data_IF_187640624363
#
_entry.id   IF_187640624363
#
_cell.length_a   1.000
_cell.length_b   1.000
_cell.length_c   1.000
_cell.angle_alpha   90.00
_cell.angle_beta   90.00
_cell.angle_gamma   90.00
#
_symmetry.space_group_name_H-M   'P 1'
#
loop_
_entity.id
_entity.type
_entity.pdbx_description
1 polymer ?
#
# COMPACT_ATOMS: atom_id res chain seq x y z
N UNK A 1 31.44 29.24 -85.16
CA UNK A 1 30.20 30.10 -84.36
C UNK A 1 29.21 30.36 -85.56
N UNK A 2 27.82 29.63 -85.16
CA UNK A 2 27.03 30.26 -84.15
C UNK A 2 25.87 29.00 -83.91
N UNK A 3 26.39 27.54 -83.28
CA UNK A 3 25.00 26.71 -83.23
C UNK A 3 24.14 27.38 -82.12
N UNK A 4 22.68 27.27 -82.65
CA UNK A 4 21.54 27.68 -81.59
C UNK A 4 20.88 26.66 -81.04
N UNK A 5 20.40 26.54 -80.11
CA UNK A 5 19.88 25.08 -79.66
C UNK A 5 18.48 24.77 -79.76
N UNK A 6 17.98 23.77 -79.94
CA UNK A 6 16.58 23.24 -79.88
C UNK A 6 16.58 22.14 -78.38
N UNK A 7 15.97 23.11 -77.85
CA UNK A 7 15.07 22.51 -76.64
C UNK A 7 14.79 21.03 -76.69
N UNK A 8 14.96 20.45 -75.51
CA UNK A 8 14.20 18.87 -75.42
C UNK A 8 14.61 19.21 -73.38
N UNK A 9 13.70 18.77 -73.42
CA UNK A 9 12.61 18.76 -71.80
C UNK A 9 13.00 17.41 -71.38
N UNK A 10 14.18 17.53 -70.24
CA UNK A 10 14.09 16.44 -69.33
C UNK A 10 14.10 17.27 -67.79
N UNK A 11 12.77 17.66 -67.52
CA UNK A 11 12.38 18.04 -66.59
C UNK A 11 11.43 16.57 -65.61
N UNK A 12 11.89 16.67 -64.37
CA UNK A 12 11.68 15.97 -63.06
C UNK A 12 10.98 14.84 -63.48
N UNK A 13 11.81 13.24 -63.07
CA UNK A 13 11.14 12.04 -63.02
C UNK A 13 11.51 11.85 -61.41
N UNK A 14 10.93 12.84 -60.73
CA UNK A 14 10.71 12.69 -59.27
C UNK A 14 9.36 13.09 -59.08
N UNK A 15 8.56 12.09 -59.01
CA UNK A 15 6.93 11.93 -58.41
C UNK A 15 7.29 11.75 -56.82
N UNK A 16 7.37 12.85 -56.13
CA UNK A 16 6.91 12.99 -55.01
C UNK A 16 5.34 12.85 -54.80
N UNK A 17 5.20 11.44 -54.68
CA UNK A 17 3.93 11.23 -53.93
C UNK A 17 3.75 11.95 -52.76
N UNK A 18 4.23 13.41 -52.35
CA UNK A 18 3.48 13.96 -51.30
C UNK A 18 1.88 14.24 -51.50
N UNK A 19 1.02 13.24 -50.98
CA UNK A 19 -0.49 13.36 -51.52
C UNK A 19 -1.05 13.66 -50.41
N UNK A 20 -1.39 15.23 -50.36
CA UNK A 20 -2.23 16.00 -49.71
C UNK A 20 -3.54 15.45 -49.75
N UNK A 21 -3.83 14.97 -48.55
CA UNK A 21 -4.86 14.74 -48.30
C UNK A 21 -5.54 13.42 -48.34
N UNK A 22 -5.09 12.32 -48.50
CA UNK A 22 -4.86 11.15 -47.89
C UNK A 22 -4.83 10.38 -46.83
N UNK A 23 -4.16 10.98 -45.99
CA UNK A 23 -4.11 10.33 -44.62
C UNK A 23 -5.40 10.69 -44.05
N UNK A 24 -6.46 10.39 -43.56
CA UNK A 24 -7.76 10.19 -42.66
C UNK A 24 -7.00 11.58 -41.48
N UNK A 25 -5.80 12.40 -41.50
CA UNK A 25 -6.19 12.94 -40.33
C UNK A 25 -6.88 14.18 -40.11
N UNK A 26 -7.72 14.35 -38.87
CA UNK A 26 -8.64 15.05 -39.13
C UNK A 26 -9.90 14.89 -39.76
N UNK A 27 -10.66 13.70 -40.10
CA UNK A 27 -11.69 13.25 -40.28
C UNK A 27 -12.45 12.46 -39.67
N UNK A 28 -13.93 12.46 -40.38
CA UNK A 28 -14.51 12.20 -38.55
C UNK A 28 -14.98 10.55 -39.51
N UNK A 29 -15.14 10.60 -40.53
CA UNK A 29 -14.70 9.08 -41.59
C UNK A 29 -13.63 8.91 -42.10
N UNK A 30 -12.39 8.27 -41.76
CA UNK A 30 -10.80 7.95 -42.10
C UNK A 30 -11.16 6.98 -42.63
N UNK A 31 -11.27 7.12 -44.02
CA UNK A 31 -11.21 6.01 -45.18
C UNK A 31 -9.41 5.09 -45.20
N UNK A 32 -8.53 5.46 -44.36
CA UNK A 32 -7.42 5.14 -44.54
C UNK A 32 -6.47 4.84 -43.44
N UNK A 33 -5.66 3.90 -43.31
CA UNK A 33 -5.31 3.62 -42.36
C UNK A 33 -3.44 4.37 -42.04
N UNK A 34 -3.33 4.87 -40.93
CA UNK A 34 -2.47 5.33 -40.43
C UNK A 34 -0.67 4.58 -40.10
N UNK A 35 0.03 4.32 -40.79
CA UNK A 35 0.73 3.39 -40.15
C UNK A 35 2.04 4.35 -39.82
N UNK A 36 2.38 3.51 -39.02
CA UNK A 36 4.30 4.50 -38.29
C UNK A 36 4.92 3.48 -38.14
N UNK A 37 6.47 3.09 -39.11
CA UNK A 37 7.02 2.27 -39.14
C UNK A 37 8.55 2.68 -38.34
N UNK A 38 7.90 3.51 -37.78
CA UNK A 38 9.41 4.12 -36.60
C UNK A 38 8.36 4.24 -34.99
N UNK A 39 9.27 4.69 -34.14
CA UNK A 39 8.84 5.00 -33.09
C UNK A 39 7.59 6.00 -32.53
N UNK A 40 6.66 6.10 -31.84
CA UNK A 40 6.09 7.39 -31.70
C UNK A 40 6.75 8.09 -30.29
N UNK A 41 7.21 9.15 -29.67
CA UNK A 41 7.08 9.65 -28.89
C UNK A 41 6.76 10.99 -28.21
N UNK A 42 6.03 10.26 -27.43
CA UNK A 42 5.68 11.98 -26.63
C UNK A 42 6.26 12.37 -25.96
N UNK A 43 6.18 14.15 -25.53
CA UNK A 43 6.92 14.48 -24.52
C UNK A 43 7.23 14.19 -22.99
N UNK A 44 8.32 13.79 -22.72
CA UNK A 44 8.33 13.60 -21.44
C UNK A 44 9.08 14.69 -20.40
N UNK A 45 8.49 14.98 -19.47
CA UNK A 45 8.45 15.90 -18.27
C UNK A 45 9.09 15.64 -17.21
N UNK A 46 10.14 15.58 -16.55
CA UNK A 46 10.45 15.22 -14.96
C UNK A 46 10.53 16.62 -14.02
N UNK A 47 9.78 15.99 -13.30
CA UNK A 47 9.35 18.00 -12.30
C UNK A 47 9.35 17.43 -10.72
N UNK A 48 9.79 18.00 -9.84
CA UNK A 48 9.85 18.44 -8.99
C UNK A 48 9.02 18.91 -8.14
N UNK A 49 8.30 20.36 -8.19
CA UNK A 49 7.36 21.41 -7.65
C UNK A 49 5.89 21.25 -8.76
N UNK A 50 5.17 21.55 -7.82
CA UNK A 50 3.67 21.93 -8.60
C UNK A 50 3.82 22.90 -9.73
N UNK A 51 3.08 22.09 -11.12
CA UNK A 51 3.03 22.79 -11.97
C UNK A 51 2.37 22.54 -13.26
N UNK A 52 1.67 23.39 -13.93
CA UNK A 52 0.61 23.90 -14.85
C UNK A 52 0.77 23.32 -15.88
N UNK A 53 0.18 21.64 -16.23
CA UNK A 53 0.41 21.29 -17.85
C UNK A 53 -0.55 22.25 -18.83
N UNK A 54 0.35 21.98 -19.96
CA UNK A 54 -0.02 22.47 -21.42
C UNK A 54 -0.26 22.07 -22.53
N UNK A 55 -0.61 21.96 -23.28
CA UNK A 55 -1.14 21.67 -25.01
C UNK A 55 -0.79 20.37 -25.41
N UNK A 56 0.73 20.63 -25.37
CA UNK A 56 2.54 19.95 -25.51
C UNK A 56 3.01 18.96 -24.63
N UNK A 57 2.78 18.89 -23.74
CA UNK A 57 2.69 17.77 -22.72
C UNK A 57 2.11 16.08 -22.48
N UNK A 58 2.42 15.41 -22.22
CA UNK A 58 2.65 14.05 -22.58
C UNK A 58 1.98 13.01 -21.66
N UNK A 59 3.77 12.51 -21.04
CA UNK A 59 4.07 11.82 -19.75
C UNK A 59 4.93 13.64 -18.60
N UNK A 60 4.46 13.02 -17.88
CA UNK A 60 5.26 13.47 -16.23
C UNK A 60 5.10 12.64 -15.67
N UNK A 61 6.66 12.99 -15.10
CA UNK A 61 7.01 12.59 -14.38
C UNK A 61 7.35 13.64 -13.00
N UNK A 62 6.84 12.68 -12.22
CA UNK A 62 7.06 13.69 -10.58
C UNK A 62 8.07 13.07 -9.85
N UNK A 63 8.74 13.99 -9.51
CA UNK A 63 10.20 13.01 -8.28
C UNK A 63 10.51 13.84 -7.59
N UNK A 64 9.87 14.60 -6.85
CA UNK A 64 9.21 15.54 -5.66
C UNK A 64 9.61 15.02 -4.34
N UNK A 65 10.38 15.65 -3.79
CA UNK A 65 10.35 14.70 -2.41
C UNK A 65 9.30 15.95 -1.20
N UNK A 66 7.98 16.88 -1.41
CA UNK A 66 7.50 17.55 -0.57
C UNK A 66 6.60 17.45 -1.76
N UNK A 67 5.21 17.11 -0.71
CA UNK A 67 3.88 16.89 -1.83
C UNK A 67 3.73 18.27 -3.15
N UNK A 68 3.17 17.77 -4.00
CA UNK A 68 2.93 19.01 -5.38
C UNK A 68 1.43 18.76 -5.97
N UNK A 69 1.13 19.81 -6.65
CA UNK A 69 -0.33 19.34 -7.39
C UNK A 69 0.38 19.90 -8.88
N UNK A 70 -0.01 18.75 -9.78
CA UNK A 70 -0.17 19.72 -11.27
C UNK A 70 -1.62 19.63 -11.83
N UNK A 71 -1.62 20.88 -12.48
CA UNK A 71 -2.83 21.15 -12.84
C UNK A 71 -2.97 21.13 -14.08
N UNK A 72 -4.59 20.22 -14.62
CA UNK A 72 -4.56 20.05 -15.79
C UNK A 72 -4.46 21.51 -16.30
N UNK A 73 -4.51 21.42 -17.73
CA UNK A 73 -5.13 22.54 -18.61
C UNK A 73 -6.39 22.50 -18.58
N UNK A 74 -6.97 23.83 -18.63
CA UNK A 74 -8.75 24.11 -19.03
C UNK A 74 -9.10 23.57 -20.05
N UNK A 75 -10.18 23.05 -19.53
CA UNK A 75 -10.82 22.15 -20.88
C UNK A 75 -11.63 23.18 -21.90
N UNK A 76 -11.06 22.75 -22.92
CA UNK A 76 -11.52 23.93 -24.17
C UNK A 76 -12.77 23.04 -24.34
N UNK A 77 -13.84 23.69 -25.18
CA UNK A 77 -14.90 23.18 -26.26
C UNK A 77 -14.53 22.44 -27.34
N UNK A 78 -15.18 21.07 -27.78
CA UNK A 78 -14.40 20.61 -29.25
C UNK A 78 -14.82 21.41 -30.30
N UNK A 79 -14.28 21.31 -31.11
CA UNK A 79 -14.66 21.97 -32.82
C UNK A 79 -16.38 22.39 -32.65
N UNK A 80 -16.35 23.22 -33.65
CA UNK A 80 -15.67 24.13 -34.18
C UNK A 80 -14.17 25.08 -33.62
N UNK A 81 -14.18 25.09 -32.16
CA UNK A 81 -12.86 26.17 -32.08
C UNK A 81 -11.67 25.17 -31.72
N UNK A 82 -11.23 26.29 -31.74
CA UNK A 82 -9.62 26.64 -31.88
C UNK A 82 -8.81 26.09 -30.71
N UNK A 83 -8.25 25.15 -30.44
CA UNK A 83 -7.62 24.26 -28.87
C UNK A 83 -8.32 23.32 -28.69
N UNK A 84 -9.54 22.23 -29.73
CA UNK A 84 -10.22 21.42 -28.89
C UNK A 84 -9.00 20.10 -28.19
N UNK A 85 -9.33 20.01 -26.85
CA UNK A 85 -9.05 18.81 -26.10
C UNK A 85 -9.54 17.65 -26.04
N UNK A 86 -10.83 17.28 -26.71
CA UNK A 86 -10.99 15.83 -26.16
C UNK A 86 -10.61 14.63 -26.94
N UNK A 87 -10.16 13.73 -25.72
CA UNK A 87 -9.87 12.57 -26.18
C UNK A 87 -8.07 12.63 -25.91
N UNK A 88 -7.77 13.94 -25.57
CA UNK A 88 -6.44 14.18 -25.13
C UNK A 88 -5.97 13.38 -23.68
N UNK A 89 -4.90 13.06 -24.06
CA UNK A 89 -3.99 12.16 -22.88
C UNK A 89 -2.99 12.50 -22.49
N UNK A 90 -3.21 13.08 -20.74
CA UNK A 90 -2.10 12.58 -20.70
C UNK A 90 -1.68 11.43 -18.96
N UNK A 91 -0.71 11.28 -19.04
CA UNK A 91 0.42 10.46 -17.54
C UNK A 91 0.95 10.89 -16.81
N UNK A 92 0.63 10.20 -15.77
CA UNK A 92 1.09 10.81 -14.42
C UNK A 92 2.35 9.44 -14.10
N UNK A 93 3.16 9.86 -13.02
CA UNK A 93 4.10 9.00 -12.65
C UNK A 93 4.38 9.64 -11.91
N UNK A 94 4.38 8.97 -10.47
CA UNK A 94 5.14 9.05 -9.15
C UNK A 94 6.65 8.66 -8.80
N UNK A 95 7.58 9.14 -9.29
CA UNK A 95 8.85 8.24 -8.94
C UNK A 95 9.61 8.84 -7.91
N UNK A 96 8.63 10.08 -6.93
CA UNK A 96 9.54 10.69 -5.91
C UNK A 96 9.26 9.79 -5.01
N UNK A 97 9.32 10.90 -3.63
CA UNK A 97 9.00 10.33 -2.16
C UNK A 97 8.09 11.02 -1.65
N UNK A 98 7.33 11.47 -2.46
CA UNK A 98 6.22 12.69 -1.79
C UNK A 98 4.92 12.76 -2.12
N UNK A 99 3.29 12.72 -1.84
CA UNK A 99 2.05 12.41 -2.60
C UNK A 99 2.52 13.64 -3.77
N UNK A 100 1.51 12.98 -4.98
CA UNK A 100 1.48 13.93 -5.75
C UNK A 100 -0.02 14.26 -6.42
N UNK A 101 -0.61 15.18 -6.05
CA UNK A 101 -1.91 15.52 -6.65
C UNK A 101 -2.10 16.03 -8.23
N UNK A 102 -3.00 15.11 -8.96
CA UNK A 102 -3.26 15.90 -10.14
C UNK A 102 -4.63 16.53 -9.92
N UNK A 103 -4.71 18.03 -10.49
CA UNK A 103 -5.80 18.66 -10.21
C UNK A 103 -6.57 19.11 -11.36
N UNK A 104 -7.81 19.39 -11.97
CA UNK A 104 -8.29 19.77 -12.49
C UNK A 104 -8.29 21.66 -12.29
N UNK A 105 -8.23 22.61 -13.72
CA UNK A 105 -8.48 23.67 -14.07
C UNK A 105 -9.51 24.25 -12.98
N UNK A 106 -9.51 25.42 -12.10
CA UNK A 106 -10.26 26.06 -11.50
C UNK A 106 -11.32 25.58 -11.15
N UNK A 107 -12.68 25.22 -11.27
CA UNK A 107 -13.80 24.98 -11.22
C UNK A 107 -14.55 23.82 -11.97
N UNK A 108 -13.55 23.17 -12.72
CA UNK A 108 -13.67 21.97 -13.51
C UNK A 108 -13.19 20.86 -12.54
N UNK A 109 -14.52 19.36 -12.98
CA UNK A 109 -13.93 18.24 -12.23
C UNK A 109 -12.99 16.89 -12.55
N UNK A 110 -12.70 16.39 -12.26
CA UNK A 110 -12.23 14.75 -12.93
C UNK A 110 -13.61 14.14 -12.63
N UNK A 111 -13.95 13.16 -13.28
CA UNK A 111 -14.73 11.73 -13.13
C UNK A 111 -14.00 10.47 -13.02
N UNK A 112 -14.27 10.79 -11.56
CA UNK A 112 -13.24 9.53 -11.01
C UNK A 112 -14.40 7.78 -10.63
N UNK A 113 -15.16 7.94 -11.31
CA UNK A 113 -16.21 6.45 -11.87
C UNK A 113 -17.65 6.79 -11.32
N UNK A 114 -18.59 7.44 -10.29
CA UNK A 114 -19.59 7.78 -10.44
C UNK A 114 -19.83 8.58 -9.12
N UNK A 115 -20.67 9.75 -9.87
CA UNK A 115 -21.20 10.85 -8.44
C UNK A 115 -20.69 12.15 -9.65
N UNK A 116 -20.61 13.58 -9.40
CA UNK A 116 -20.53 14.37 -9.37
C UNK A 116 -18.91 14.95 -9.71
N UNK A 117 -18.17 13.84 -9.96
CA UNK A 117 -16.44 14.16 -10.15
C UNK A 117 -16.00 14.92 -9.03
N UNK A 118 -14.56 14.68 -8.85
CA UNK A 118 -13.11 15.58 -7.55
C UNK A 118 -12.65 16.36 -8.29
N UNK A 119 -12.25 17.54 -7.78
CA UNK A 119 -11.20 18.60 -8.26
C UNK A 119 -9.82 17.76 -8.48
N UNK A 120 -9.62 16.99 -7.57
CA UNK A 120 -8.07 16.11 -7.97
C UNK A 120 -8.12 14.64 -7.07
N UNK A 121 -6.82 14.44 -8.54
CA UNK A 121 -7.35 12.75 -7.27
C UNK A 121 -5.62 12.75 -6.78
N UNK A 122 -5.30 11.99 -5.88
CA UNK A 122 -3.60 11.51 -5.20
C UNK A 122 -2.90 10.20 -5.87
N UNK A 123 -2.23 10.68 -6.21
CA UNK A 123 -1.09 9.45 -6.94
C UNK A 123 0.09 9.63 -5.49
N UNK A 124 0.32 8.64 -4.94
CA UNK A 124 0.93 7.85 -4.22
C UNK A 124 2.73 7.53 -4.36
N UNK A 125 3.51 7.70 -3.97
CA UNK A 125 4.87 7.22 -4.69
C UNK A 125 4.66 6.29 -5.28
N UNK A 126 5.83 5.70 -5.96
CA UNK A 126 5.58 4.94 -6.92
C UNK A 126 4.24 4.60 -8.07
N UNK A 127 2.81 5.61 -7.72
CA UNK A 127 1.75 5.36 -8.42
C UNK A 127 1.89 5.85 -9.92
N UNK A 128 1.02 5.77 -10.47
CA UNK A 128 0.46 5.84 -11.74
C UNK A 128 -0.71 6.35 -11.92
N UNK A 129 -1.23 7.20 -13.46
CA UNK A 129 -2.29 7.71 -13.54
C UNK A 129 -2.85 8.31 -15.23
N UNK A 130 -3.42 7.71 -15.62
CA UNK A 130 -3.90 8.30 -17.00
C UNK A 130 -4.99 8.94 -16.89
N UNK A 131 -5.29 10.10 -17.49
CA UNK A 131 -6.26 10.93 -17.76
C UNK A 131 -6.67 11.52 -18.56
N UNK A 132 -8.10 11.55 -19.35
CA UNK A 132 -8.54 11.72 -20.93
C UNK A 132 -9.39 12.60 -20.64
N UNK A 133 -8.98 13.59 -21.46
CA UNK A 133 -10.25 14.48 -21.78
C UNK A 133 -11.67 14.66 -21.99
N UNK A 134 -12.61 14.83 -21.67
CA UNK A 134 -14.20 14.73 -21.97
C UNK A 134 -14.24 15.35 -23.17
N UNK A 135 -13.56 16.92 -23.12
CA UNK A 135 -13.97 17.57 -24.53
C UNK A 135 -15.17 18.79 -24.35
N UNK A 136 -15.48 18.35 -22.70
CA UNK A 136 -16.60 19.20 -22.30
C UNK A 136 -16.07 20.45 -21.34
N UNK A 137 -16.56 21.51 -21.47
CA UNK A 137 -15.83 23.17 -20.92
C UNK A 137 -16.43 23.49 -19.49
N UNK A 138 -17.61 22.14 -18.71
CA UNK A 138 -17.85 22.80 -17.31
C UNK A 138 -18.04 21.07 -17.00
N UNK A 139 -18.00 21.40 -15.27
CA UNK A 139 -18.89 20.35 -14.72
C UNK A 139 -17.68 19.02 -14.56
N UNK A 140 -17.60 17.76 -15.22
CA UNK A 140 -16.50 16.52 -15.26
C UNK A 140 -15.94 17.45 -16.43
N UNK A 141 -14.62 17.49 -16.65
CA UNK A 141 -14.22 17.53 -18.17
C UNK A 141 -13.24 16.83 -18.27
N UNK A 142 -12.52 15.85 -16.90
CA UNK A 142 -11.80 14.88 -17.45
C UNK A 142 -12.33 13.86 -16.98
N UNK A 143 -11.51 12.27 -17.13
CA UNK A 143 -11.84 11.49 -16.48
C UNK A 143 -10.50 10.44 -16.44
N UNK A 144 -10.99 9.65 -15.07
CA UNK A 144 -9.61 9.11 -14.41
C UNK A 144 -10.06 7.75 -15.66
N UNK A 145 -8.90 7.72 -16.51
CA UNK A 145 -9.05 5.90 -17.02
C UNK A 145 -7.98 5.02 -16.64
N UNK A 146 -7.12 5.11 -15.82
CA UNK A 146 -6.13 4.54 -14.94
C UNK A 146 -5.65 4.73 -13.81
N UNK A 147 -6.41 4.74 -12.31
CA UNK A 147 -5.25 5.15 -11.71
C UNK A 147 -4.52 3.68 -10.91
N UNK A 148 -3.56 4.03 -10.62
CA UNK A 148 -2.57 2.85 -9.74
C UNK A 148 -1.87 3.25 -9.25
N UNK A 149 -2.27 3.33 -7.71
CA UNK A 149 -1.65 3.52 -6.18
C UNK A 149 -1.07 2.07 -5.96
N UNK A 150 -0.50 2.42 -4.61
CA UNK A 150 0.68 1.30 -4.36
C UNK A 150 -0.20 0.10 -3.78
N UNK A 151 -0.23 -0.47 -4.69
CA UNK A 151 -0.71 -2.10 -4.91
C UNK A 151 -0.95 -2.98 -3.84
N UNK A 152 0.07 -3.50 -2.72
CA UNK A 152 0.14 -4.13 -2.00
C UNK A 152 0.39 -3.69 -0.62
N UNK A 153 -1.50 -4.06 0.04
CA UNK A 153 -1.78 -3.83 1.70
C UNK A 153 -0.40 -4.56 2.42
N UNK A 154 0.21 -4.12 3.46
CA UNK A 154 0.75 -4.32 4.44
C UNK A 154 0.06 -5.54 4.85
N UNK A 155 0.87 -6.73 4.69
CA UNK A 155 0.79 -7.81 5.44
C UNK A 155 1.99 -8.36 5.97
N UNK A 156 2.19 -8.45 7.12
CA UNK A 156 3.39 -8.96 7.94
C UNK A 156 3.66 -10.00 8.94
N UNK A 157 4.32 -10.98 8.97
CA UNK A 157 3.79 -12.48 9.96
C UNK A 157 5.65 -12.67 10.50
N UNK A 158 5.30 -12.84 12.00
CA UNK A 158 6.41 -14.12 12.36
C UNK A 158 6.04 -15.02 12.89
N UNK A 159 6.89 -16.01 12.40
CA UNK A 159 6.47 -17.49 13.28
C UNK A 159 7.25 -17.74 13.84
N UNK A 160 7.61 -18.42 14.69
CA UNK A 160 9.35 -18.87 15.87
C UNK A 160 8.77 -20.15 15.78
N UNK A 161 9.97 -21.14 16.09
CA UNK A 161 9.88 -22.32 16.18
C UNK A 161 10.72 -23.10 17.52
N UNK A 162 11.24 -21.74 17.97
CA UNK A 162 12.28 -21.70 19.49
C UNK A 162 10.82 -22.37 20.51
N UNK A 163 11.41 -23.12 21.81
CA UNK A 163 11.07 -22.93 22.76
C UNK A 163 11.24 -21.53 23.88
N UNK A 164 10.33 -20.77 24.27
CA UNK A 164 10.64 -19.93 25.30
C UNK A 164 10.22 -19.58 26.75
N UNK A 165 10.90 -19.43 28.07
CA UNK A 165 10.62 -20.02 28.97
C UNK A 165 10.66 -18.41 29.83
N UNK A 166 9.20 -17.54 30.21
CA UNK A 166 9.07 -16.57 31.56
C UNK A 166 10.15 -17.20 32.25
N UNK A 167 11.46 -16.82 32.93
CA UNK A 167 12.04 -17.24 34.01
C UNK A 167 12.64 -16.11 34.90
N UNK A 168 12.72 -16.30 36.37
CA UNK A 168 13.12 -15.25 36.89
C UNK A 168 12.44 -13.38 37.30
N UNK A 169 12.67 -12.76 36.93
CA UNK A 169 12.47 -11.54 36.90
C UNK A 169 11.22 -11.24 36.19
N UNK A 170 11.19 -11.88 34.97
CA UNK A 170 9.84 -11.75 33.74
C UNK A 170 8.97 -12.81 34.57
N UNK A 171 8.99 -14.39 34.84
CA UNK A 171 8.14 -14.94 35.66
C UNK A 171 7.88 -14.57 36.72
N UNK A 172 7.72 -13.44 37.95
CA UNK A 172 7.57 -12.98 39.02
C UNK A 172 6.62 -11.86 38.47
N UNK A 173 6.77 -11.22 37.16
CA UNK A 173 6.23 -10.46 36.73
C UNK A 173 4.71 -10.86 35.43
N UNK A 174 4.86 -12.60 35.36
CA UNK A 174 4.23 -13.02 34.24
C UNK A 174 2.57 -13.00 35.72
N UNK A 175 1.80 -12.10 35.57
CA UNK A 175 0.65 -11.96 36.81
C UNK A 175 -0.51 -11.11 35.82
N UNK A 176 -1.71 -10.40 36.88
CA UNK A 176 -2.86 -10.11 35.94
C UNK A 176 -2.86 -8.80 35.85
N UNK A 177 -1.68 -8.49 36.53
CA UNK A 177 -1.46 -6.79 36.12
C UNK A 177 -0.55 -6.08 35.15
N UNK A 178 0.71 -7.06 34.56
CA UNK A 178 1.68 -7.04 33.76
C UNK A 178 1.58 -7.92 32.56
N UNK A 179 0.92 -7.62 31.71
CA UNK A 179 1.50 -8.09 30.41
C UNK A 179 2.75 -8.44 29.86
N UNK A 180 3.35 -9.75 29.83
CA UNK A 180 4.95 -9.98 29.33
C UNK A 180 4.76 -10.12 27.73
N UNK A 181 5.96 -9.58 27.67
CA UNK A 181 6.18 -9.41 25.92
C UNK A 181 6.54 -10.98 25.23
N UNK A 182 6.20 -11.50 24.30
CA UNK A 182 6.31 -12.71 23.75
C UNK A 182 7.57 -12.48 22.40
N UNK A 183 8.61 -12.78 23.27
CA UNK A 183 10.00 -12.72 22.33
C UNK A 183 9.60 -13.28 20.65
N UNK A 184 10.71 -12.41 19.76
CA UNK A 184 10.56 -13.07 18.02
C UNK A 184 12.06 -12.38 18.03
N UNK A 185 12.53 -12.81 17.00
CA UNK A 185 13.58 -12.76 16.04
C UNK A 185 13.30 -12.14 15.10
N UNK A 186 13.82 -11.57 14.27
CA UNK A 186 14.55 -11.29 12.81
C UNK A 186 14.49 -12.05 11.73
N UNK A 187 15.03 -13.36 12.26
CA UNK A 187 15.06 -14.63 11.54
C UNK A 187 13.86 -15.37 11.38
N UNK A 188 12.89 -14.91 12.41
CA UNK A 188 11.19 -15.82 12.15
C UNK A 188 10.24 -14.76 11.60
N UNK A 189 10.88 -13.82 10.46
CA UNK A 189 9.91 -13.13 9.69
C UNK A 189 9.26 -13.97 8.23
N UNK A 190 8.14 -14.64 8.52
CA UNK A 190 7.61 -15.52 6.93
C UNK A 190 7.47 -14.38 6.03
N UNK A 191 6.43 -13.28 6.36
CA UNK A 191 6.70 -12.13 5.17
C UNK A 191 6.67 -10.96 6.15
N UNK A 192 7.26 -9.88 4.78
CA UNK A 192 7.08 -8.20 5.29
C UNK A 192 6.71 -7.54 3.95
N UNK A 193 5.57 -7.30 3.68
CA UNK A 193 5.37 -6.56 2.64
C UNK A 193 4.65 -5.60 2.51
N UNK A 194 4.37 -4.66 1.61
CA UNK A 194 3.65 -3.55 1.87
C UNK A 194 4.01 -2.36 2.87
N UNK A 195 4.72 -2.56 3.46
CA UNK A 195 5.98 -1.63 4.30
C UNK A 195 5.00 -0.24 4.81
N UNK A 196 3.72 -0.58 5.62
CA UNK A 196 3.06 0.51 6.40
C UNK A 196 3.48 -0.12 7.95
N UNK A 197 4.19 -1.11 7.91
CA UNK A 197 5.09 -1.83 9.51
C UNK A 197 6.06 -2.15 8.93
N UNK A 198 7.12 -2.26 9.86
CA UNK A 198 8.30 -3.20 10.15
C UNK A 198 8.51 -3.47 11.83
N UNK A 199 9.18 -4.71 11.67
CA UNK A 199 9.54 -5.75 13.01
C UNK A 199 10.63 -4.81 13.77
N UNK A 200 10.65 -4.83 15.02
CA UNK A 200 11.87 -4.21 15.72
C UNK A 200 12.31 -5.27 17.05
N UNK A 201 13.29 -5.41 16.19
CA UNK A 201 13.82 -6.79 16.92
C UNK A 201 14.11 -6.57 18.49
N UNK A 202 14.80 -5.15 18.81
CA UNK A 202 15.20 -5.40 20.11
C UNK A 202 14.21 -4.76 21.41
N UNK A 203 12.99 -4.72 20.69
CA UNK A 203 11.75 -4.56 21.68
C UNK A 203 10.79 -5.17 21.23
N UNK A 204 10.69 -6.59 20.27
CA UNK A 204 9.73 -7.55 20.10
C UNK A 204 8.36 -6.98 19.64
N UNK A 205 8.52 -5.78 18.85
CA UNK A 205 7.51 -4.80 18.42
C UNK A 205 7.19 -4.79 17.35
N UNK A 206 5.86 -4.67 16.23
CA UNK A 206 5.19 -4.34 15.04
C UNK A 206 5.54 -2.39 15.26
N UNK A 207 6.45 -2.10 14.86
CA UNK A 207 5.97 -0.63 14.24
C UNK A 207 5.59 0.04 13.30
N UNK A 208 4.69 0.71 13.20
CA UNK A 208 3.29 1.51 12.48
C UNK A 208 4.26 2.06 11.86
N UNK A 209 4.36 2.43 10.27
CA UNK A 209 5.08 3.43 9.78
C UNK A 209 3.58 4.45 9.13
N UNK A 210 2.38 3.72 8.88
CA UNK A 210 1.40 4.87 7.86
C UNK A 210 0.32 4.59 8.58
N UNK A 211 -0.47 5.35 9.39
CA UNK A 211 -1.85 5.40 9.94
C UNK A 211 -2.87 4.49 9.01
N UNK A 212 -3.90 4.00 10.11
CA UNK A 212 -5.16 3.08 8.97
C UNK A 212 -5.85 2.23 9.64
N UNK A 213 -6.72 1.02 9.26
CA UNK A 213 -6.91 -0.02 9.81
C UNK A 213 -6.27 -0.88 9.55
N UNK A 214 -6.25 -1.95 10.42
CA UNK A 214 -5.38 -2.88 10.86
C UNK A 214 -5.92 -4.19 11.11
N UNK A 215 -5.85 -5.42 10.81
CA UNK A 215 -6.31 -6.72 11.05
C UNK A 215 -5.08 -7.33 12.05
N UNK A 216 -5.14 -7.82 13.24
CA UNK A 216 -3.87 -8.33 14.11
C UNK A 216 -4.50 -9.47 14.31
N UNK A 217 -3.48 -10.56 14.03
CA UNK A 217 -4.01 -11.83 15.08
C UNK A 217 -2.61 -12.50 15.29
N UNK A 218 -2.64 -13.19 16.37
CA UNK A 218 -1.36 -13.73 17.24
C UNK A 218 -2.33 -15.42 18.03
N UNK A 219 -1.19 -16.09 17.92
CA UNK A 219 -1.20 -17.63 19.01
C UNK A 219 0.35 -17.93 19.43
N UNK A 220 -0.06 -18.30 20.46
CA UNK A 220 1.31 -18.90 21.43
C UNK A 220 0.60 -20.24 22.00
N UNK A 221 1.14 -21.20 22.02
CA UNK A 221 1.53 -22.27 22.80
C UNK A 221 1.42 -22.38 24.22
N UNK A 222 0.88 -22.38 25.24
CA UNK A 222 0.83 -22.27 26.54
C UNK A 222 1.45 -23.55 27.28
N UNK A 223 2.29 -23.43 27.94
CA UNK A 223 3.02 -24.53 29.23
C UNK A 223 3.02 -24.13 30.34
N UNK A 224 3.32 -24.49 31.66
CA UNK A 224 3.67 -24.47 32.94
C UNK A 224 5.38 -25.24 33.11
N UNK A 225 6.62 -24.91 33.40
CA UNK A 225 7.51 -25.72 34.17
C UNK A 225 7.75 -26.83 35.61
N UNK A 226 6.45 -26.42 35.60
CA UNK A 226 5.96 -26.65 37.32
C UNK A 226 4.74 -26.98 37.31
N UNK A 227 4.38 -28.25 38.07
CA UNK A 227 2.73 -27.90 38.74
C UNK A 227 2.16 -26.90 38.84
N UNK A 228 1.20 -26.74 38.27
CA UNK A 228 0.37 -25.69 38.56
C UNK A 228 -0.39 -25.89 40.00
N UNK A 229 -0.12 -24.57 40.99
CA UNK A 229 -0.99 -24.85 42.12
C UNK A 229 -2.08 -23.71 42.55
N UNK A 230 -2.65 -24.35 43.26
CA UNK A 230 -4.06 -23.43 43.78
C UNK A 230 -5.01 -24.49 43.43
N UNK A 231 -6.31 -23.89 44.26
CA UNK A 231 -7.66 -24.48 44.34
C UNK A 231 -8.29 -25.36 43.17
N UNK A 232 -7.75 -24.43 42.21
CA UNK A 232 -8.91 -24.69 41.03
C UNK A 232 -8.22 -26.08 39.81
N UNK A 233 -8.92 -26.44 38.90
CA UNK A 233 -8.11 -27.05 37.98
C UNK A 233 -7.60 -27.20 36.79
N UNK A 234 -7.36 -25.52 36.67
CA UNK A 234 -6.80 -24.96 35.20
C UNK A 234 -6.52 -23.79 36.13
N UNK A 235 -5.48 -23.03 34.61
CA UNK A 235 -4.97 -22.14 34.94
C UNK A 235 -5.33 -21.44 33.98
N UNK A 236 -6.16 -19.69 33.95
CA UNK A 236 -6.43 -18.62 33.21
C UNK A 236 -5.19 -17.97 32.75
N UNK A 237 -4.94 -18.28 31.11
CA UNK A 237 -4.48 -17.05 30.51
C UNK A 237 -4.74 -16.41 29.66
N UNK A 238 -3.96 -15.46 29.68
CA UNK A 238 -4.83 -14.53 28.53
C UNK A 238 -3.30 -14.09 27.25
N UNK A 239 -3.90 -14.15 26.24
CA UNK A 239 -2.68 -13.75 25.26
C UNK A 239 -3.52 -12.73 24.91
N UNK A 240 -2.23 -11.48 24.27
CA UNK A 240 -2.89 -10.14 24.46
C UNK A 240 -1.85 -9.54 23.36
N UNK A 241 -2.75 -8.54 22.27
CA UNK A 241 -2.23 -7.35 21.50
C UNK A 241 -2.97 -6.53 22.34
N UNK A 242 -1.05 -5.83 22.56
CA UNK A 242 -1.28 -4.16 23.42
C UNK A 242 -0.07 -3.32 22.61
N UNK A 243 -0.35 -2.04 22.80
CA UNK A 243 -0.29 -0.82 22.07
C UNK A 243 0.51 0.03 22.75
N UNK A 244 1.54 0.05 22.47
CA UNK A 244 2.20 1.60 23.49
C UNK A 244 3.02 1.54 24.66
N UNK A 245 3.44 -0.12 24.94
CA UNK A 245 3.46 -0.90 26.13
C UNK A 245 3.18 -1.75 26.68
N UNK A 246 3.04 -1.95 27.88
CA UNK A 246 2.81 -3.40 28.90
C UNK A 246 1.59 -3.14 29.75
N UNK A 247 0.95 -2.15 30.12
CA UNK A 247 -0.23 -2.17 30.90
C UNK A 247 -1.31 -2.95 30.46
N UNK A 248 -2.14 -2.95 31.73
CA UNK A 248 -3.24 -3.65 30.98
C UNK A 248 -4.07 -3.02 30.21
N UNK A 249 -4.14 -1.51 30.31
CA UNK A 249 -5.07 -0.61 29.94
C UNK A 249 -4.38 0.02 28.50
N UNK A 250 -3.29 -1.06 27.98
CA UNK A 250 -3.01 -0.68 26.63
C UNK A 250 -3.36 -2.03 25.98
N UNK A 251 -3.79 -2.71 26.27
CA UNK A 251 -4.70 -3.71 25.52
C UNK A 251 -5.57 -3.51 24.92
N UNK A 252 -5.57 -4.10 23.41
CA UNK A 252 -6.32 -3.27 22.06
C UNK A 252 -7.15 -4.38 21.72
N UNK A 253 -6.29 -6.06 21.95
CA UNK A 253 -7.35 -7.05 21.63
C UNK A 253 -6.69 -8.40 22.30
N UNK A 254 -7.85 -9.00 23.50
CA UNK A 254 -7.15 -10.02 24.09
C UNK A 254 -8.36 -11.25 24.01
N UNK A 255 -7.67 -12.35 24.63
CA UNK A 255 -8.25 -13.57 24.68
C UNK A 255 -7.67 -14.03 25.77
N UNK A 256 -9.18 -14.98 26.44
CA UNK A 256 -8.43 -15.85 27.92
C UNK A 256 -8.66 -17.19 27.39
N UNK A 257 -7.83 -17.97 27.71
CA UNK A 257 -7.86 -19.55 27.63
C UNK A 257 -7.90 -20.15 29.18
N UNK A 258 -8.83 -21.05 29.46
CA UNK A 258 -8.58 -21.75 30.97
C UNK A 258 -8.04 -23.09 30.46
N UNK A 259 -7.34 -22.92 30.90
CA UNK A 259 -6.64 -24.60 30.21
C UNK A 259 -6.07 -25.18 31.61
N UNK A 260 -7.06 -26.83 31.39
CA UNK A 260 -6.88 -27.83 32.59
C UNK A 260 -4.93 -28.01 32.64
N UNK A 261 -5.01 -27.97 34.28
CA UNK A 261 -3.66 -28.56 34.50
C UNK A 261 -2.73 -28.93 33.64
N UNK A 262 -3.06 -30.55 33.31
CA UNK A 262 -2.72 -31.91 32.33
C UNK A 262 -2.56 -31.25 31.29
N UNK A 263 -2.83 -30.47 30.50
CA UNK A 263 -2.49 -30.12 29.13
C UNK A 263 -1.69 -28.54 29.11
N UNK A 264 -1.84 -28.09 30.61
CA UNK A 264 -0.17 -26.50 30.74
C UNK A 264 0.91 -27.05 31.07
N UNK A 265 0.46 -28.50 31.58
CA UNK A 265 1.94 -29.36 31.78
C UNK A 265 2.73 -29.48 30.79
N UNK A 266 1.99 -30.05 29.78
CA UNK A 266 1.99 -30.50 28.71
C UNK A 266 2.23 -29.67 27.30
N UNK A 267 1.73 -28.44 27.75
CA UNK A 267 1.87 -27.55 26.48
C UNK A 267 1.56 -27.56 25.15
N UNK A 268 -0.05 -28.29 24.95
CA UNK A 268 -0.57 -28.92 23.92
C UNK A 268 -1.65 -27.92 23.15
N UNK A 269 -2.08 -26.97 23.61
CA UNK A 269 -3.04 -26.00 23.40
C UNK A 269 -2.92 -24.64 23.39
N UNK A 270 -3.09 -24.25 21.94
CA UNK A 270 -2.69 -23.12 21.45
C UNK A 270 -3.61 -21.77 21.89
N UNK A 271 -3.23 -20.60 21.95
CA UNK A 271 -4.03 -19.15 22.74
C UNK A 271 -4.02 -18.60 21.68
N UNK A 272 -5.02 -17.90 21.45
CA UNK A 272 -5.31 -17.14 20.04
C UNK A 272 -6.45 -16.03 20.17
N UNK A 273 -5.06 -14.61 19.76
CA UNK A 273 -5.86 -13.37 19.61
C UNK A 273 -6.25 -13.10 18.30
N UNK A 274 -7.48 -12.37 17.82
CA UNK A 274 -7.34 -11.31 16.79
C UNK A 274 -8.71 -10.05 16.98
N UNK A 275 -7.84 -8.75 16.29
CA UNK A 275 -8.47 -7.28 16.43
C UNK A 275 -8.56 -6.44 14.85
N UNK A 276 -9.52 -6.09 14.82
CA UNK A 276 -9.15 -4.97 13.92
C UNK A 276 -9.57 -3.96 14.73
N UNK A 277 -8.27 -2.90 14.38
CA UNK A 277 -8.14 -1.80 15.30
C UNK A 277 -7.50 -0.58 14.11
N UNK A 278 -8.15 1.00 14.44
CA UNK A 278 -7.54 2.23 14.22
C UNK A 278 -6.38 2.29 14.67
N UNK A 279 -4.82 2.16 13.88
CA UNK A 279 -3.57 2.58 14.41
C UNK A 279 -2.74 3.86 13.55
N UNK A 280 -2.13 4.64 14.07
CA UNK A 280 -1.11 5.67 13.70
C UNK A 280 -0.12 5.31 14.04
N UNK A 281 0.83 5.83 12.94
CA UNK A 281 2.21 6.36 12.93
C UNK A 281 2.73 6.01 14.11
N UNK A 282 3.63 5.56 13.76
CA UNK A 282 4.17 5.76 15.21
C UNK A 282 3.66 4.88 16.28
N UNK A 283 2.49 4.09 16.47
CA UNK A 283 2.48 3.27 17.23
C UNK A 283 3.28 2.12 17.55
N UNK A 284 3.04 1.53 18.33
CA UNK A 284 4.08 0.16 18.75
C UNK A 284 2.81 -0.70 18.97
N UNK A 285 3.14 -2.10 18.17
CA UNK A 285 1.94 -3.11 18.54
C UNK A 285 3.09 -4.49 18.93
N UNK A 286 2.28 -4.71 20.19
CA UNK A 286 3.31 -6.26 20.74
C UNK A 286 2.45 -6.93 21.04
N UNK A 287 2.65 -8.83 20.89
CA UNK A 287 2.30 -9.62 20.95
C UNK A 287 2.51 -10.00 22.71
N UNK A 288 1.60 -9.99 23.49
CA UNK A 288 1.91 -10.31 25.28
C UNK A 288 1.21 -11.58 25.63
N UNK A 289 1.43 -12.02 26.82
CA UNK A 289 1.05 -12.68 27.73
C UNK A 289 0.48 -12.78 29.00
N UNK A 290 -0.64 -13.06 29.52
CA UNK A 290 -0.37 -12.57 31.42
C UNK A 290 -1.08 -13.81 31.59
N UNK A 291 -0.86 -14.13 33.37
CA UNK A 291 -1.53 -14.91 34.17
C UNK A 291 -2.27 -14.13 34.40
N UNK A 292 -3.90 -14.32 34.51
CA UNK A 292 -5.25 -13.57 34.93
C UNK A 292 -5.71 -14.45 35.80
N UNK A 293 -6.32 -15.72 36.23
CA UNK A 293 -6.91 -16.36 37.26
C UNK A 293 -6.50 -17.93 37.16
N UNK A 294 -7.07 -18.06 38.37
CA UNK A 294 -6.92 -19.52 38.89
C UNK A 294 -5.53 -19.70 39.25
N UNK A 295 -5.41 -21.35 39.19
CA UNK A 295 -3.96 -21.72 39.29
C UNK A 295 -2.65 -21.18 38.66
N UNK A 296 -1.76 -20.81 39.58
CA UNK A 296 -0.62 -20.13 38.83
C UNK A 296 0.61 -20.81 38.62
N UNK A 297 1.18 -21.07 37.18
CA UNK A 297 2.44 -21.99 37.17
C UNK A 297 3.62 -21.39 38.35
N UNK A 298 4.43 -22.74 38.62
CA UNK A 298 5.35 -22.61 39.74
C UNK A 298 6.31 -21.80 39.73
N UNK A 299 7.04 -22.46 38.75
CA UNK A 299 8.61 -22.46 38.09
C UNK A 299 8.76 -21.52 37.00
N UNK A 300 7.41 -21.71 35.94
CA UNK A 300 8.15 -21.04 34.45
C UNK A 300 6.68 -20.80 34.19
N UNK A 301 6.87 -19.45 32.82
CA UNK A 301 5.50 -19.98 31.96
C UNK A 301 6.15 -19.74 30.81
N UNK A 302 6.01 -20.87 29.94
CA UNK A 302 6.62 -21.35 28.85
C UNK A 302 5.85 -21.20 27.84
N UNK A 303 6.21 -21.11 26.42
CA UNK A 303 5.78 -21.17 25.27
C UNK A 303 6.58 -22.39 24.57
N UNK A 304 5.88 -23.60 24.17
CA UNK A 304 6.41 -24.50 24.03
C UNK A 304 5.78 -25.34 22.37
N UNK A 305 6.04 -26.05 21.64
CA UNK A 305 5.64 -26.86 20.47
C UNK A 305 4.80 -28.19 20.93
N UNK A 306 3.61 -28.39 20.67
CA UNK A 306 3.24 -29.19 20.71
C UNK A 306 3.58 -30.39 19.50
N UNK A 307 4.83 -31.67 19.73
CA UNK A 307 5.40 -32.43 18.99
C UNK A 307 4.95 -32.48 17.66
N UNK A 308 3.48 -31.98 17.06
CA UNK A 308 3.16 -32.70 15.74
C UNK A 308 3.05 -30.85 14.50
N UNK A 309 3.51 -30.10 15.80
CA UNK A 309 3.75 -28.55 14.73
C UNK A 309 5.03 -27.88 14.61
N UNK A 310 5.66 -27.27 13.92
CA UNK A 310 6.30 -26.59 13.40
C UNK A 310 6.72 -25.40 14.27
N UNK A 311 6.16 -24.54 14.09
CA UNK A 311 5.82 -23.11 15.13
C UNK A 311 5.03 -22.96 16.63
N UNK A 312 6.36 -22.73 17.61
CA UNK A 312 5.40 -22.30 18.80
C UNK A 312 4.54 -21.46 19.44
N UNK A 313 5.04 -20.44 18.24
CA UNK A 313 4.03 -18.98 18.00
C UNK A 313 3.88 -18.03 16.51
N UNK A 314 3.23 -17.10 16.95
CA UNK A 314 3.17 -16.43 15.52
C UNK A 314 2.52 -14.97 15.72
N UNK A 315 2.59 -14.12 15.05
CA UNK A 315 2.50 -12.64 15.41
C UNK A 315 2.08 -12.33 14.07
N UNK A 316 1.20 -11.66 13.59
CA UNK A 316 0.69 -11.33 12.17
C UNK A 316 0.10 -9.90 12.41
N UNK A 317 0.26 -9.18 11.26
CA UNK A 317 -0.70 -7.79 10.76
C UNK A 317 -0.83 -7.59 9.44
N UNK A 318 -2.38 -7.32 8.75
CA UNK A 318 -2.56 -6.55 7.78
C UNK A 318 -3.30 -5.52 7.77
N UNK A 319 -3.13 -4.80 7.13
CA UNK A 319 -3.78 -3.44 6.99
C UNK A 319 -4.78 -3.16 5.58
N UNK A 320 -5.76 -3.04 6.26
CA UNK A 320 -7.04 -3.48 5.80
C UNK A 320 -7.59 -2.19 5.11
N UNK A 321 -7.19 -0.41 5.56
CA UNK A 321 -7.52 0.63 4.86
C UNK A 321 -6.76 1.76 5.18
N UNK A 322 -6.00 2.24 4.51
CA UNK A 322 -5.41 3.91 4.17
C UNK A 322 -6.53 4.90 4.67
N UNK A 323 -5.50 5.88 5.93
CA UNK A 323 -6.56 7.13 5.25
C UNK A 323 -6.91 7.48 4.08
#
# INVERSE_FOLDING_TARGET
MKNLPALALFAFSGFGYAQTGNVGINTVLPGSTLTVSGSIAGQYKNVSASTTLGVNDFYMSFNGSSAATFTLPAATAAAPAAGNILGRIYYFKNVGTANLTIAANGAELIDNQSGTGVAGISVTPGGYAMLISKGTASGTTWEVSLLINKTTPTIAALGATDTYSFTGAAFTNFNSSIPQVIPFSAGDIIVNQGGSAVWNDAGDYWQILESGVYKIEGYAYFGSGGVTSGTYQWSGINLNITKNGTSTSNIIGGNRANIMKDIADAANTPITVNCIVHLNAGDKVYLTMNWAFANKPTTSADIGIPASLKESRNFSLQQLSTP
#
